data_IF_950842527078
#
_entry.id   IF_950842527078
#
_cell.length_a   1.000
_cell.length_b   1.000
_cell.length_c   1.000
_cell.angle_alpha   90.00
_cell.angle_beta   90.00
_cell.angle_gamma   90.00
#
_symmetry.space_group_name_H-M   'P 1'
#
loop_
_entity.id
_entity.type
_entity.pdbx_description
1 polymer ?
#
# COMPACT_ATOMS: atom_id res chain seq x y z
N UNK A 1 -17.01 -3.64 8.95
CA UNK A 1 -17.50 -3.43 7.23
C UNK A 1 -16.70 -3.80 6.11
N UNK A 2 -17.26 -4.56 5.61
CA UNK A 2 -16.73 -5.00 3.86
C UNK A 2 -15.95 -3.75 3.66
N UNK A 3 -16.24 -2.37 3.53
CA UNK A 3 -15.27 -0.80 3.63
C UNK A 3 -13.72 -0.73 4.03
N UNK A 4 -13.97 -1.64 5.35
CA UNK A 4 -12.65 -1.00 6.34
C UNK A 4 -12.14 -2.44 6.09
N UNK A 5 -12.08 -3.74 5.31
CA UNK A 5 -11.30 -4.26 4.79
C UNK A 5 -10.82 -3.85 2.84
N UNK A 6 -11.32 -3.60 2.48
CA UNK A 6 -11.15 -3.06 1.32
C UNK A 6 -9.84 -1.84 1.31
N UNK A 7 -10.11 -0.95 2.45
CA UNK A 7 -9.11 0.20 3.05
C UNK A 7 -7.95 -0.14 3.55
N UNK A 8 -7.99 -1.30 4.72
CA UNK A 8 -6.79 -2.34 4.89
C UNK A 8 -5.65 -2.70 4.17
N UNK A 9 -7.06 -3.54 2.95
CA UNK A 9 -5.84 -4.35 1.67
C UNK A 9 -5.22 -2.95 1.12
N UNK A 10 -5.95 -1.78 0.96
CA UNK A 10 -5.13 -1.27 -0.28
C UNK A 10 -4.53 0.20 0.54
N UNK A 11 -4.36 0.08 1.68
CA UNK A 11 -3.24 0.87 2.48
C UNK A 11 -2.16 -0.51 2.62
N UNK A 12 -2.30 -1.59 2.44
CA UNK A 12 -1.14 -2.44 3.31
C UNK A 12 -0.27 -2.72 1.65
N UNK A 13 -0.75 -2.73 0.92
CA UNK A 13 -0.69 -3.29 -0.54
C UNK A 13 0.26 -1.63 -1.29
N UNK A 14 -0.29 -0.69 -1.05
CA UNK A 14 -0.20 0.62 -0.93
C UNK A 14 -0.19 0.74 -3.10
N UNK A 15 -0.75 2.25 -3.60
CA UNK A 15 -1.70 1.96 -4.94
C UNK A 15 -0.70 2.81 -5.90
N UNK A 16 -0.57 2.55 -6.70
CA UNK A 16 0.67 3.35 -7.58
C UNK A 16 -0.40 4.36 -8.28
N UNK A 17 0.12 5.28 -8.44
CA UNK A 17 -0.35 6.66 -8.33
C UNK A 17 -0.56 7.44 -9.67
N UNK A 18 -0.19 6.85 -11.13
CA UNK A 18 0.20 7.04 -11.97
C UNK A 18 -0.76 6.07 -12.88
N UNK A 19 -1.43 5.01 -12.08
CA UNK A 19 -2.23 3.73 -12.81
C UNK A 19 -3.75 3.75 -12.26
N UNK A 20 -3.43 4.07 -10.93
CA UNK A 20 -4.55 4.00 -9.99
C UNK A 20 -5.65 4.66 -10.47
N UNK A 21 -7.17 3.50 -10.39
CA UNK A 21 -9.01 5.14 -10.46
C UNK A 21 -8.85 5.67 -9.40
N UNK A 22 -9.64 6.32 -9.82
CA UNK A 22 -10.16 7.24 -8.68
C UNK A 22 -10.83 6.71 -7.86
N UNK A 23 -11.63 5.59 -7.72
CA UNK A 23 -12.36 4.67 -7.28
C UNK A 23 -11.36 4.30 -6.31
N UNK A 24 -9.96 3.48 -6.54
CA UNK A 24 -8.78 2.64 -5.52
C UNK A 24 -8.12 4.14 -4.89
N UNK A 25 -7.94 5.26 -5.19
CA UNK A 25 -7.37 6.19 -4.89
C UNK A 25 -8.25 6.81 -3.50
N UNK A 26 -9.66 6.39 -3.82
CA UNK A 26 -10.31 7.10 -2.91
C UNK A 26 -10.58 6.57 -1.12
N UNK A 27 -10.37 5.33 -1.48
CA UNK A 27 -9.90 4.54 -0.37
C UNK A 27 -8.59 4.52 0.32
N UNK A 28 -7.82 5.54 -0.40
CA UNK A 28 -6.21 5.87 0.48
C UNK A 28 -6.71 6.92 1.49
N UNK A 29 -5.78 6.48 2.76
CA UNK A 29 -6.42 7.47 3.95
C UNK A 29 -6.03 8.99 3.50
N UNK A 30 -6.52 9.88 3.82
CA UNK A 30 -6.77 11.44 3.73
C UNK A 30 -6.97 11.73 2.24
N UNK A 31 -7.61 11.09 1.25
CA UNK A 31 -7.91 11.81 0.10
C UNK A 31 -9.73 11.65 -0.17
N UNK A 32 -10.32 10.25 0.10
CA UNK A 32 -11.43 10.16 -0.22
C UNK A 32 -12.13 10.57 -2.00
N UNK A 33 -13.00 10.83 -1.86
CA UNK A 33 -13.33 10.59 -3.93
C UNK A 33 -12.97 11.87 -4.19
N UNK A 34 -13.65 12.84 -3.82
CA UNK A 34 -12.66 14.35 -4.39
C UNK A 34 -11.52 14.33 -4.45
N UNK A 35 -10.57 14.46 -3.62
CA UNK A 35 -9.39 14.54 -3.55
C UNK A 35 -8.61 13.43 -4.91
N UNK A 36 -9.36 12.52 -4.71
CA UNK A 36 -9.36 11.21 -5.62
C UNK A 36 -9.08 11.83 -7.01
N UNK A 37 -10.31 12.08 -7.57
CA UNK A 37 -10.90 13.01 -8.94
C UNK A 37 -9.82 13.89 -9.31
N UNK A 38 -9.40 14.92 -8.11
CA UNK A 38 -8.63 15.74 -8.30
C UNK A 38 -6.84 15.24 -8.47
N UNK A 39 -6.53 14.47 -8.17
CA UNK A 39 -5.27 13.45 -8.47
C UNK A 39 -5.32 13.00 -10.05
N UNK A 40 -6.03 12.42 -10.12
CA UNK A 40 -6.36 11.89 -11.89
C UNK A 40 -6.52 12.93 -12.66
N UNK A 41 -6.97 14.36 -12.83
CA UNK A 41 -7.30 15.39 -13.82
C UNK A 41 -5.86 16.06 -13.20
N UNK A 42 -5.00 15.89 -12.25
CA UNK A 42 -3.62 16.56 -12.56
C UNK A 42 -2.70 15.94 -13.07
N UNK A 43 -2.90 14.48 -12.95
CA UNK A 43 -1.75 13.90 -13.88
C UNK A 43 -2.82 13.63 -15.59
N UNK A 44 -3.42 13.80 -15.67
CA UNK A 44 -4.00 13.89 -17.50
C UNK A 44 -3.91 15.42 -17.80
N UNK A 45 -3.35 16.43 -17.20
CA UNK A 45 -3.16 17.63 -17.28
C UNK A 45 -1.91 18.16 -17.36
N UNK A 46 -1.09 17.14 -16.40
CA UNK A 46 0.07 18.03 -16.40
C UNK A 46 1.38 16.93 -16.57
N UNK A 47 1.02 15.49 -17.13
CA UNK A 47 1.30 14.47 -16.90
C UNK A 47 1.56 13.68 -15.87
N UNK A 48 2.34 12.27 -16.19
CA UNK A 48 2.52 11.79 -14.79
C UNK A 48 3.52 12.29 -13.48
N UNK A 49 3.58 11.70 -12.73
CA UNK A 49 3.74 12.22 -11.45
C UNK A 49 5.14 11.29 -11.27
N UNK A 50 6.25 12.59 -11.09
CA UNK A 50 7.86 11.63 -11.03
C UNK A 50 8.23 11.61 -9.94
N UNK A 51 7.70 12.09 -8.70
CA UNK A 51 7.68 12.30 -7.55
C UNK A 51 6.34 12.57 -6.29
N UNK A 52 6.06 12.00 -5.57
CA UNK A 52 5.46 12.33 -4.12
C UNK A 52 5.41 13.95 -4.02
N UNK A 53 6.50 14.33 -3.93
CA UNK A 53 6.41 15.87 -3.77
C UNK A 53 4.94 16.87 -4.26
N UNK A 54 5.10 16.57 -5.93
CA UNK A 54 4.20 16.92 -6.77
C UNK A 54 2.81 16.99 -6.16
N UNK A 55 2.62 16.14 -5.45
CA UNK A 55 1.25 16.35 -4.70
C UNK A 55 0.65 17.19 -4.04
N UNK A 56 1.57 18.03 -3.45
CA UNK A 56 1.36 19.21 -3.11
C UNK A 56 0.83 20.11 -4.27
N UNK A 57 1.21 20.05 -5.62
CA UNK A 57 0.63 20.98 -6.42
C UNK A 57 -1.22 20.38 -6.92
N UNK A 58 -1.14 19.58 -6.25
CA UNK A 58 -2.77 18.93 -6.69
C UNK A 58 -3.46 19.81 -5.73
N UNK A 59 -4.87 20.73 -6.79
CA UNK A 59 -5.71 21.17 -5.99
C UNK A 59 -6.45 20.49 -5.04
N UNK A 60 -6.79 21.66 -3.58
CA UNK A 60 -7.62 20.93 -2.67
C UNK A 60 -6.76 19.93 -2.13
N UNK A 61 -5.35 19.64 -2.40
CA UNK A 61 -4.66 18.25 -1.62
C UNK A 61 -3.40 18.97 -0.42
N UNK A 62 -3.81 19.60 1.01
CA UNK A 62 -3.77 20.26 2.20
C UNK A 62 -2.84 19.57 2.63
N UNK A 63 -1.43 20.10 3.70
CA UNK A 63 -0.56 19.40 3.93
C UNK A 63 -0.72 17.93 4.92
N UNK A 64 -1.81 17.76 5.72
CA UNK A 64 -2.85 17.19 6.05
C UNK A 64 -3.03 15.77 5.31
N UNK A 65 -3.85 15.91 3.94
CA UNK A 65 -4.15 15.10 3.32
C UNK A 65 -3.00 14.90 2.81
N UNK A 66 -1.87 15.46 2.46
CA UNK A 66 -0.46 14.86 1.95
C UNK A 66 0.02 13.68 3.02
N UNK A 67 -0.14 14.08 4.30
CA UNK A 67 0.74 13.63 5.06
C UNK A 67 -0.04 12.15 5.54
N UNK A 68 -1.04 12.38 5.24
CA UNK A 68 -1.74 10.76 5.52
C UNK A 68 -1.90 10.17 4.53
N UNK A 69 -1.61 10.47 3.43
CA UNK A 69 -1.55 9.28 2.02
C UNK A 69 -0.54 9.07 1.30
N UNK A 70 0.30 9.94 1.78
CA UNK A 70 1.90 9.99 0.56
C UNK A 70 2.61 8.23 1.13
N UNK A 71 2.35 7.90 2.38
CA UNK A 71 3.18 6.72 2.77
C UNK A 71 2.42 5.62 1.95
N UNK A 72 1.56 5.36 1.50
CA UNK A 72 0.07 4.35 0.47
C UNK A 72 0.35 4.86 -0.99
N UNK A 73 1.21 5.96 -1.43
CA UNK A 73 1.21 6.04 -2.56
C UNK A 73 2.19 5.87 -3.14
N UNK A 74 2.39 4.94 -4.65
CA UNK A 74 3.46 4.42 -5.18
C UNK A 74 3.83 5.29 -6.11
N UNK A 75 5.25 5.41 -6.93
CA UNK A 75 5.10 6.10 -8.23
C UNK A 75 6.33 4.48 -8.54
N UNK A 76 6.22 4.15 -9.73
CA UNK A 76 6.92 3.36 -10.90
C UNK A 76 7.74 4.15 -11.32
N UNK A 77 9.46 4.28 -11.40
CA UNK A 77 10.51 4.81 -11.89
C UNK A 77 10.08 6.42 -11.43
N UNK A 78 10.31 6.67 -10.34
CA UNK A 78 10.36 7.78 -9.45
C UNK A 78 11.71 8.22 -10.16
N UNK A 79 11.72 9.71 -9.94
CA UNK A 79 13.32 10.18 -9.18
C UNK A 79 14.02 9.82 -8.41
N UNK A 80 12.77 9.89 -7.44
CA UNK A 80 13.34 9.26 -6.04
C UNK A 80 13.21 7.77 -5.71
N UNK A 81 13.74 6.81 -5.72
CA UNK A 81 13.48 5.58 -5.23
C UNK A 81 12.94 5.39 -3.97
N UNK A 82 12.93 5.98 -3.07
CA UNK A 82 11.43 5.87 -2.18
C UNK A 82 10.52 6.02 -2.18
N UNK A 83 10.27 7.03 -3.51
CA UNK A 83 8.63 6.78 -4.14
C UNK A 83 7.90 5.44 -4.27
N UNK A 84 9.02 4.66 -4.29
CA UNK A 84 8.63 3.39 -5.41
C UNK A 84 8.54 2.02 -3.58
N UNK A 85 9.24 2.69 -2.11
CA UNK A 85 8.79 1.99 -1.19
C UNK A 85 7.63 2.63 -0.36
N UNK A 86 7.39 1.96 0.66
CA UNK A 86 6.18 2.38 1.65
C UNK A 86 6.59 3.28 2.76
N UNK A 87 7.96 3.73 2.45
CA UNK A 87 8.96 4.99 3.36
C UNK A 87 8.63 6.32 3.04
N UNK A 88 7.59 6.63 4.47
CA UNK A 88 7.14 7.97 4.16
C UNK A 88 7.96 9.41 3.88
N UNK A 89 7.76 10.10 2.75
CA UNK A 89 8.54 11.41 2.48
C UNK A 89 9.09 12.24 3.65
N UNK A 90 8.73 11.80 5.18
CA UNK A 90 8.99 12.83 6.36
C UNK A 90 10.60 11.85 7.04
N UNK A 91 10.77 10.49 6.36
CA UNK A 91 11.70 9.59 6.63
C UNK A 91 12.62 9.99 5.81
N UNK A 92 12.81 10.71 4.83
CA UNK A 92 13.76 10.80 3.43
C UNK A 92 14.79 10.88 3.92
N UNK A 93 14.97 11.65 4.74
CA UNK A 93 16.13 12.93 5.31
C UNK A 93 17.28 11.44 5.83
N UNK A 94 16.28 10.65 6.59
CA UNK A 94 16.90 9.88 7.71
C UNK A 94 17.45 8.62 6.92
N UNK A 95 16.80 8.49 6.13
CA UNK A 95 16.95 7.02 4.80
C UNK A 95 18.61 7.70 4.05
N UNK A 96 18.35 8.88 3.74
CA UNK A 96 19.68 9.31 2.79
C UNK A 96 20.99 10.06 3.88
N UNK A 97 20.63 10.15 5.01
CA UNK A 97 21.63 10.20 5.86
C UNK A 97 22.16 8.28 6.23
N UNK A 98 21.45 7.95 6.04
CA UNK A 98 21.97 6.64 6.55
C UNK A 98 22.86 5.73 5.57
N UNK A 99 22.59 6.10 4.44
CA UNK A 99 23.10 5.96 2.85
C UNK A 99 24.62 6.51 2.80
N UNK A 100 24.50 7.98 3.42
CA UNK A 100 25.63 8.69 3.76
C UNK A 100 26.51 8.02 4.55
N UNK A 101 26.36 7.48 5.47
CA UNK A 101 27.11 7.53 6.72
C UNK A 101 27.70 5.99 6.41
N UNK A 102 26.85 5.25 5.25
CA UNK A 102 27.96 4.17 5.02
C UNK A 102 28.80 4.08 3.43
N UNK A 103 28.37 5.10 3.05
CA UNK A 103 29.39 5.41 1.90
C UNK A 103 28.52 4.97 0.49
N UNK A 104 27.06 4.09 0.54
CA UNK A 104 26.26 3.85 -0.39
C UNK A 104 25.25 4.74 -0.82
N UNK A 105 24.31 4.16 -2.32
CA UNK A 105 23.36 5.02 -2.41
C UNK A 105 22.10 4.01 -1.70
N UNK A 106 20.98 5.26 -2.05
CA UNK A 106 20.06 5.04 -1.30
C UNK A 106 19.12 3.47 -2.33
N UNK A 107 19.33 3.44 -3.44
CA UNK A 107 19.18 2.39 -4.13
C UNK A 107 20.12 0.82 -3.75
N UNK A 108 21.47 1.23 -2.90
CA UNK A 108 21.86 0.39 -2.54
C UNK A 108 21.41 -0.60 -1.44
N UNK A 109 20.89 0.54 -0.38
CA UNK A 109 20.00 0.20 0.49
C UNK A 109 18.58 -0.82 0.56
N UNK A 110 17.74 -0.47 -0.41
CA UNK A 110 17.23 -0.83 -0.84
C UNK A 110 17.22 -2.60 -1.69
N UNK A 111 18.13 -2.62 -2.49
CA UNK A 111 18.98 -4.05 -2.91
C UNK A 111 19.61 -4.40 -1.92
N UNK A 112 20.64 -4.40 -1.49
CA UNK A 112 21.40 -4.96 -0.31
C UNK A 112 21.25 -5.10 0.72
N UNK A 113 21.03 -6.27 1.01
CA UNK A 113 21.13 -6.81 2.62
C UNK A 113 21.58 -6.38 3.51
N UNK A 114 23.53 -6.92 3.19
CA UNK A 114 24.30 -6.69 4.09
C UNK A 114 24.80 -5.43 4.38
N UNK A 115 24.23 -4.19 3.38
CA UNK A 115 24.65 -2.73 3.78
C UNK A 115 23.42 -2.12 4.46
N UNK A 116 22.02 -3.02 4.95
CA UNK A 116 21.43 -2.47 5.88
C UNK A 116 21.59 -3.31 7.14
N UNK A 117 22.36 -4.86 6.96
CA UNK A 117 22.44 -5.23 8.55
C UNK A 117 23.64 -4.17 8.80
N UNK A 118 24.17 -3.25 8.62
CA UNK A 118 25.49 -2.59 8.96
C UNK A 118 24.98 -1.52 9.45
N UNK A 119 23.56 -0.97 9.20
CA UNK A 119 23.07 0.02 10.10
C UNK A 119 22.76 -0.17 11.63
N UNK A 120 23.32 0.50 12.64
CA UNK A 120 22.95 0.88 13.84
C UNK A 120 22.01 1.55 14.10
N UNK A 121 20.65 1.20 13.79
CA UNK A 121 19.53 2.20 13.65
C UNK A 121 19.70 3.00 15.31
N UNK A 122 20.25 3.04 16.14
CA UNK A 122 20.25 3.82 17.57
C UNK A 122 20.61 5.10 17.21
N UNK A 123 21.74 5.01 16.14
CA UNK A 123 22.27 6.25 15.87
C UNK A 123 21.62 7.50 15.43
N UNK A 124 20.10 7.10 14.59
CA UNK A 124 19.46 7.60 13.58
C UNK A 124 17.95 8.27 14.56
N UNK A 125 18.31 8.02 15.77
CA UNK A 125 16.93 8.18 16.92
C UNK A 125 16.90 9.72 17.12
N UNK A 126 15.51 10.35 16.69
CA UNK A 126 15.89 12.06 16.70
C UNK A 126 14.37 12.33 17.13
N UNK A 127 13.80 13.59 17.22
CA UNK A 127 12.44 14.11 17.95
C UNK A 127 11.32 13.04 17.37
N UNK A 128 11.11 13.04 15.80
CA UNK A 128 10.28 12.78 14.85
C UNK A 128 10.47 11.36 14.43
N UNK A 129 11.55 10.99 14.81
CA UNK A 129 11.64 9.29 14.63
C UNK A 129 12.11 8.42 16.09
N UNK A 130 11.69 7.22 16.34
CA UNK A 130 12.13 6.84 17.81
C UNK A 130 12.76 5.52 17.25
N UNK A 131 12.83 4.83 18.03
CA UNK A 131 13.53 3.02 17.54
C UNK A 131 11.93 2.31 16.62
N UNK A 132 10.82 2.72 16.96
CA UNK A 132 9.29 1.82 16.42
C UNK A 132 9.62 1.88 15.23
N UNK A 133 9.60 3.72 14.68
CA UNK A 133 9.68 3.95 13.08
C UNK A 133 10.99 3.64 12.56
N UNK A 134 12.37 3.64 13.01
CA UNK A 134 13.85 3.03 12.74
C UNK A 134 13.19 2.01 11.72
N UNK A 135 12.66 1.09 13.02
CA UNK A 135 12.84 -0.68 12.57
C UNK A 135 11.41 -0.61 11.29
N UNK A 136 10.01 -0.20 11.55
CA UNK A 136 9.73 -0.12 10.38
C UNK A 136 10.42 0.75 8.97
N UNK A 137 11.31 1.91 9.07
CA UNK A 137 11.72 1.82 7.81
C UNK A 137 12.68 0.69 7.35
N UNK A 138 13.79 0.31 8.19
CA UNK A 138 14.74 -1.07 8.06
C UNK A 138 13.82 -2.22 7.22
N UNK A 139 12.90 -2.45 7.76
CA UNK A 139 11.35 -3.32 7.21
C UNK A 139 11.26 -2.79 5.83
N UNK A 140 10.59 -1.84 5.75
CA UNK A 140 10.16 -1.17 4.18
C UNK A 140 11.50 -1.06 2.92
N UNK A 141 12.75 -0.26 3.82
CA UNK A 141 14.12 -1.05 2.79
C UNK A 141 14.22 -2.24 2.67
N UNK A 142 14.05 -3.22 3.60
CA UNK A 142 13.82 -4.48 3.17
C UNK A 142 12.79 -5.17 2.04
N UNK A 143 12.05 -4.61 1.84
CA UNK A 143 11.11 -4.77 0.83
C UNK A 143 10.18 -3.61 -0.12
N UNK A 144 11.18 -3.30 -0.96
CA UNK A 144 10.77 -2.32 -1.48
C UNK A 144 9.78 -2.52 -2.31
N UNK A 145 8.20 -2.37 -2.17
CA UNK A 145 6.54 -2.08 -2.58
C UNK A 145 6.30 -3.71 -2.25
N UNK A 146 6.55 -4.27 -1.08
CA UNK A 146 5.97 -5.63 -0.97
C UNK A 146 4.21 -5.48 -1.19
N UNK A 147 4.46 -6.57 -2.10
CA UNK A 147 2.81 -6.87 -2.56
C UNK A 147 2.35 -8.10 -1.92
N UNK A 148 1.56 -7.54 -0.66
CA UNK A 148 1.12 -8.60 -0.05
C UNK A 148 -0.10 -10.06 -0.29
N UNK A 149 -0.35 -9.44 -1.73
CA UNK A 149 -0.87 -10.35 -2.78
C UNK A 149 0.25 -11.64 -3.11
N UNK A 150 1.41 -11.46 -2.52
CA UNK A 150 2.34 -12.63 -2.99
C UNK A 150 2.14 -13.68 -1.54
N UNK A 151 1.42 -12.94 -0.57
CA UNK A 151 1.15 -13.95 0.69
C UNK A 151 -0.37 -14.75 0.66
N UNK A 152 -1.24 -13.74 -0.63
CA UNK A 152 -2.42 -14.76 -0.75
C UNK A 152 -1.71 -15.76 -1.34
N UNK A 153 -2.01 -17.10 -1.44
CA UNK A 153 -2.06 -18.29 -1.86
C UNK A 153 -3.62 -17.90 -2.52
N UNK A 154 -3.68 -18.24 -3.76
CA UNK A 154 -3.81 -17.84 -4.90
C UNK A 154 -5.29 -19.16 -4.16
N UNK A 155 -6.25 -19.01 -3.83
CA UNK A 155 -7.47 -20.06 -3.45
C UNK A 155 -7.36 -20.78 -5.09
N UNK A 156 -6.74 -21.57 -5.52
CA UNK A 156 -6.86 -22.57 -6.35
C UNK A 156 -8.55 -23.18 -6.47
N UNK A 157 -9.14 -22.48 -7.55
CA UNK A 157 -10.21 -22.91 -7.73
C UNK A 157 -10.08 -24.38 -7.81
N UNK A 158 -10.30 -25.52 -7.26
CA UNK A 158 -10.17 -26.69 -7.40
C UNK A 158 -10.84 -27.07 -8.85
N UNK A 159 -10.02 -27.84 -10.06
CA UNK A 159 -9.83 -27.79 -11.37
C UNK A 159 -10.94 -28.71 -11.37
N UNK A 160 -11.63 -29.39 -10.33
CA UNK A 160 -12.32 -31.07 -10.35
C UNK A 160 -13.95 -30.20 -10.53
N UNK A 161 -14.73 -29.40 -10.31
CA UNK A 161 -15.90 -28.77 -10.02
C UNK A 161 -16.65 -28.08 -11.48
N UNK A 162 -17.17 -28.61 -12.36
CA UNK A 162 -17.45 -27.75 -13.52
C UNK A 162 -19.07 -28.45 -13.68
N UNK A 163 -19.56 -28.82 -12.72
CA UNK A 163 -20.91 -29.08 -12.99
C UNK A 163 -21.48 -29.79 -11.59
N UNK A 164 -22.82 -29.87 -11.21
CA UNK A 164 -23.91 -30.04 -10.24
C UNK A 164 -23.75 -31.67 -9.99
N UNK A 165 -23.29 -32.71 -10.64
CA UNK A 165 -22.84 -33.80 -11.04
C UNK A 165 -21.48 -34.07 -9.72
N UNK A 166 -20.54 -33.05 -9.70
CA UNK A 166 -19.36 -33.32 -9.05
C UNK A 166 -18.99 -33.42 -7.56
N UNK A 167 -20.46 -33.26 -7.00
CA UNK A 167 -20.63 -33.04 -5.51
C UNK A 167 -20.95 -34.34 -4.89
N UNK A 168 -20.07 -34.69 -4.09
CA UNK A 168 -20.04 -35.87 -2.91
C UNK A 168 -20.86 -35.29 -1.55
N UNK A 169 -21.31 -36.17 -0.56
CA UNK A 169 -21.48 -35.94 0.46
C UNK A 169 -20.48 -35.81 1.55
N UNK A 170 -20.22 -34.66 1.84
CA UNK A 170 -18.78 -34.45 3.20
C UNK A 170 -17.68 -33.37 2.62
N UNK A 171 -17.88 -32.83 1.35
CA UNK A 171 -17.01 -32.11 0.83
C UNK A 171 -17.28 -30.55 1.69
N UNK A 172 -16.04 -29.85 2.42
CA UNK A 172 -15.99 -28.76 2.40
C UNK A 172 -15.56 -27.47 0.96
N UNK A 173 -16.79 -26.90 0.60
CA UNK A 173 -16.44 -26.14 -0.39
C UNK A 173 -16.58 -24.52 0.31
N UNK A 174 -15.66 -23.52 -0.31
CA UNK A 174 -15.37 -22.14 0.00
C UNK A 174 -16.41 -21.48 -0.75
N UNK A 175 -17.59 -21.54 -0.71
CA UNK A 175 -19.58 -20.90 -1.61
C UNK A 175 -19.15 -18.91 -0.94
N UNK A 176 -18.93 -18.63 -2.15
CA UNK A 176 -19.23 -16.62 -1.62
C UNK A 176 -20.89 -16.69 -2.04
N UNK A 177 -21.22 -15.86 -1.06
CA UNK A 177 -22.99 -15.52 -1.03
C UNK A 177 -23.38 -14.64 -1.59
N UNK A 178 -23.93 -15.24 -2.57
CA UNK A 178 -24.44 -13.94 -3.56
C UNK A 178 -25.60 -13.71 -4.01
N UNK A 179 -26.38 -13.93 -2.96
CA UNK A 179 -27.66 -13.18 -2.72
C UNK A 179 -28.39 -13.48 -1.11
N UNK A 180 -28.69 -12.14 -0.48
CA UNK A 180 -29.06 -12.38 1.08
C UNK A 180 -30.38 -11.88 0.80
N UNK A 181 -31.45 -13.16 1.00
CA UNK A 181 -33.00 -12.61 1.34
C UNK A 181 -33.44 -13.02 2.62
N UNK A 182 -33.98 -12.04 2.90
CA UNK A 182 -34.33 -11.94 4.78
C UNK A 182 -35.69 -13.34 4.48
N UNK A 183 -35.52 -14.65 5.20
CA UNK A 183 -36.69 -15.24 5.56
C UNK A 183 -36.22 -15.85 6.91
N UNK A 184 -36.97 -15.33 8.00
CA UNK A 184 -36.99 -15.71 9.14
C UNK A 184 -37.68 -16.86 9.42
N UNK A 185 -37.39 -18.20 10.04
CA UNK A 185 -38.66 -19.32 10.64
C UNK A 185 -39.55 -18.53 11.25
N UNK A 186 -40.85 -18.49 10.72
CA UNK A 186 -42.32 -18.83 11.81
C UNK A 186 -42.08 -19.66 13.14
N UNK A 187 -42.77 -19.04 13.75
CA UNK A 187 -42.97 -19.81 15.13
C UNK A 187 -43.99 -20.61 15.24
N UNK A 188 -43.86 -21.61 15.45
CA UNK A 188 -44.75 -22.82 16.11
C UNK A 188 -44.07 -23.67 16.95
N UNK A 189 -44.41 -24.23 17.82
CA UNK A 189 -45.41 -24.10 18.69
C UNK A 189 -45.16 -24.17 20.02
#
# INVERSE_FOLDING_TARGET
SLEDVVVSCVNAVGVELNTASPHLLSYVSGLGPGLAANIVAWRESMGPFISRMQLREVPRLGPKAFEQSAGFLRIRGSVNPLDASAVHPDHYVIVERMAADLGCSVEDLLENESTRERINITHYVCEEAGIPTLRDIMSELAKPGRDPRKDFESVEFSPSVHGIEDLNPGMELAGVVSNVTAFGPSRGS
#
